data_IF_441463708922
#
_entry.id   IF_441463708922
#
_cell.length_a   1.000
_cell.length_b   1.000
_cell.length_c   1.000
_cell.angle_alpha   90.00
_cell.angle_beta   90.00
_cell.angle_gamma   90.00
#
_symmetry.space_group_name_H-M   'P 1'
#
loop_
_entity.id
_entity.type
_entity.pdbx_description
1 polymer ?
#
# COMPACT_ATOMS: atom_id res chain seq x y z
N UNK A 1 6.61 -18.20 -19.71
CA UNK A 1 5.52 -19.50 -19.49
C UNK A 1 5.55 -19.22 -18.21
N UNK A 2 4.62 -18.94 -17.56
CA UNK A 2 4.36 -19.10 -16.21
C UNK A 2 4.08 -20.29 -15.67
N UNK A 3 5.01 -20.63 -14.44
CA UNK A 3 4.30 -21.68 -13.59
C UNK A 3 5.28 -21.89 -12.45
N UNK A 4 5.85 -22.07 -11.09
CA UNK A 4 5.57 -22.51 -10.21
C UNK A 4 5.03 -22.22 -8.89
N UNK A 5 4.14 -22.41 -7.72
CA UNK A 5 3.56 -22.06 -6.91
C UNK A 5 3.95 -22.79 -5.69
N UNK A 6 4.51 -22.56 -4.53
CA UNK A 6 4.17 -22.47 -2.96
C UNK A 6 4.97 -23.57 -2.47
N UNK A 7 5.67 -23.19 -1.36
CA UNK A 7 6.28 -23.71 -0.24
C UNK A 7 6.23 -22.90 1.08
N UNK A 8 5.50 -23.72 2.21
CA UNK A 8 5.70 -23.56 3.52
C UNK A 8 6.56 -22.71 3.65
N UNK A 9 6.44 -21.77 4.77
CA UNK A 9 7.13 -21.40 6.09
C UNK A 9 6.30 -20.59 7.05
N UNK A 10 5.21 -21.32 7.96
CA UNK A 10 4.15 -20.88 8.99
C UNK A 10 5.00 -20.52 9.88
N UNK A 11 6.04 -19.20 10.67
CA UNK A 11 6.02 -18.88 11.80
C UNK A 11 5.70 -17.71 12.51
N UNK A 12 4.49 -17.85 13.20
CA UNK A 12 4.28 -16.29 14.36
C UNK A 12 5.27 -16.24 15.06
N UNK A 13 5.42 -15.16 15.39
CA UNK A 13 5.70 -14.29 16.97
C UNK A 13 5.19 -12.73 16.81
N UNK A 14 4.18 -12.22 17.87
CA UNK A 14 3.65 -11.14 18.25
C UNK A 14 4.91 -10.48 18.11
N UNK A 15 5.23 -9.15 17.82
CA UNK A 15 5.93 -8.63 18.39
C UNK A 15 6.40 -6.82 17.48
N UNK A 16 6.02 -6.22 18.12
CA UNK A 16 6.48 -4.75 17.31
C UNK A 16 7.41 -4.25 15.99
N UNK A 17 6.58 -3.74 14.85
CA UNK A 17 7.67 -3.07 14.14
C UNK A 17 8.84 -3.35 13.26
N UNK A 18 8.74 -4.27 12.02
CA UNK A 18 8.84 -4.47 11.55
C UNK A 18 7.69 -5.53 10.08
N UNK A 19 7.54 -4.61 9.01
CA UNK A 19 7.44 -4.48 8.28
C UNK A 19 7.20 -6.55 7.22
N UNK A 20 6.33 -6.90 8.16
CA UNK A 20 6.49 -8.25 7.61
C UNK A 20 5.56 -8.55 6.04
N UNK A 21 6.33 -9.32 5.25
CA UNK A 21 5.79 -9.44 4.02
C UNK A 21 4.63 -10.36 4.26
N UNK A 22 3.68 -9.10 4.34
CA UNK A 22 2.03 -9.84 3.85
C UNK A 22 2.30 -11.39 3.56
N UNK A 23 1.02 -11.70 3.09
CA UNK A 23 0.83 -13.34 2.75
C UNK A 23 0.14 -12.77 1.52
N UNK A 24 0.60 -13.49 0.41
CA UNK A 24 -0.05 -12.89 -1.04
C UNK A 24 -1.60 -12.82 -0.92
N UNK A 25 -2.16 -14.03 -0.41
CA UNK A 25 -3.50 -13.44 -0.46
C UNK A 25 -4.28 -12.59 0.38
N UNK A 26 -3.58 -12.23 1.64
CA UNK A 26 -3.66 -11.13 2.39
C UNK A 26 -3.90 -9.79 1.34
N UNK A 27 -2.75 -9.76 1.01
CA UNK A 27 -2.44 -8.43 -0.06
C UNK A 27 -3.35 -8.58 -1.35
N UNK A 28 -3.91 -9.67 -1.70
CA UNK A 28 -5.13 -9.39 -2.63
C UNK A 28 -5.97 -9.60 -2.55
N UNK A 29 -6.82 -9.72 -1.24
CA UNK A 29 -8.05 -9.60 -0.37
C UNK A 29 -7.85 -7.51 -0.32
N UNK A 30 -6.39 -7.43 0.87
CA UNK A 30 -6.77 -5.66 1.25
C UNK A 30 -6.35 -4.65 -0.01
N UNK A 31 -5.31 -5.13 -0.64
CA UNK A 31 -4.75 -4.53 -1.59
C UNK A 31 -5.23 -4.27 -2.81
N UNK A 32 -6.12 -4.78 -3.37
CA UNK A 32 -7.00 -4.74 -4.54
C UNK A 32 -7.77 -3.62 -4.59
N UNK A 33 -7.72 -2.96 -6.33
CA UNK A 33 -8.42 -1.81 -6.22
C UNK A 33 -10.04 -1.60 -6.82
N UNK A 34 -11.04 -1.45 -6.07
CA UNK A 34 -12.14 -1.56 -6.94
C UNK A 34 -12.30 0.05 -7.76
N UNK A 35 -13.52 -0.42 -8.47
CA UNK A 35 -13.85 0.80 -9.79
C UNK A 35 -14.04 1.64 -8.91
N UNK A 36 -14.48 2.29 -7.81
CA UNK A 36 -14.78 3.26 -6.92
C UNK A 36 -13.32 4.47 -6.60
N UNK A 37 -12.86 3.15 -6.04
CA UNK A 37 -11.14 4.10 -5.77
C UNK A 37 -10.31 4.24 -6.76
N UNK A 38 -10.34 3.79 -8.17
CA UNK A 38 -9.86 3.96 -8.87
C UNK A 38 -10.29 5.04 -9.63
N UNK A 39 -11.32 5.57 -9.31
CA UNK A 39 -12.27 6.86 -9.32
C UNK A 39 -11.45 8.11 -8.51
N UNK A 40 -11.60 7.81 -7.89
CA UNK A 40 -10.21 8.71 -6.75
C UNK A 40 -9.26 9.26 -6.87
N UNK A 41 -8.52 8.13 -7.93
CA UNK A 41 -7.15 8.58 -8.59
C UNK A 41 -7.34 8.84 -9.91
N UNK A 42 -8.19 9.28 -10.54
CA UNK A 42 -8.57 10.24 -11.58
C UNK A 42 -7.54 11.40 -12.12
N UNK A 43 -8.10 11.97 -10.89
CA UNK A 43 -7.16 13.49 -10.03
C UNK A 43 -5.77 13.80 -9.74
N UNK A 44 -5.30 12.31 -9.79
CA UNK A 44 -3.85 12.34 -9.20
C UNK A 44 -2.89 11.53 -10.06
N UNK A 45 -2.12 11.52 -10.29
CA UNK A 45 -0.50 10.99 -11.50
C UNK A 45 0.47 10.38 -10.90
N UNK A 46 1.41 10.05 -11.12
CA UNK A 46 2.53 8.94 -10.99
C UNK A 46 2.98 8.85 -9.42
N UNK A 47 4.13 9.07 -8.91
CA UNK A 47 4.31 8.92 -7.52
C UNK A 47 2.77 9.58 -6.48
N UNK A 48 2.36 10.81 -6.97
CA UNK A 48 1.07 10.99 -6.30
C UNK A 48 -0.15 9.74 -6.03
N UNK A 49 -0.47 9.61 -7.04
CA UNK A 49 -1.75 8.75 -6.79
C UNK A 49 -0.77 7.70 -6.18
N UNK A 50 0.62 7.04 -6.65
CA UNK A 50 0.76 5.84 -5.58
C UNK A 50 1.12 5.85 -4.24
N UNK A 51 1.82 6.88 -3.96
CA UNK A 51 1.50 7.52 -2.37
C UNK A 51 0.18 7.36 -2.05
N UNK A 52 -0.80 8.16 -2.86
CA UNK A 52 -1.97 8.28 -2.08
C UNK A 52 -3.09 6.94 -2.13
N UNK A 53 -2.70 5.82 -3.40
CA UNK A 53 -3.70 4.56 -3.02
C UNK A 53 -3.45 3.89 -1.92
N UNK A 54 -1.73 3.58 -1.77
CA UNK A 54 -0.72 2.93 -0.71
C UNK A 54 -1.56 3.42 0.77
N UNK A 55 -1.47 4.59 0.86
CA UNK A 55 -1.74 5.35 1.82
C UNK A 55 -3.63 4.80 2.53
N UNK A 56 -4.40 4.75 1.26
CA UNK A 56 -5.68 4.31 1.68
C UNK A 56 -6.12 3.22 1.95
N UNK A 57 -5.37 2.27 1.13
CA UNK A 57 -5.29 0.58 1.64
C UNK A 57 -5.02 0.48 2.83
N UNK A 58 -3.75 1.12 3.35
CA UNK A 58 -3.29 0.65 4.76
C UNK A 58 -4.26 1.55 5.60
N UNK A 59 -5.28 2.29 5.14
CA UNK A 59 -6.13 3.30 6.65
C UNK A 59 -7.23 1.88 6.48
N UNK A 60 -7.46 1.67 5.25
CA UNK A 60 -8.78 0.97 5.79
C UNK A 60 -8.53 -0.55 6.20
N UNK A 61 -7.00 -1.01 5.87
CA UNK A 61 -6.42 -2.44 6.50
C UNK A 61 -6.11 -1.90 7.83
N UNK A 62 -5.39 -0.74 8.63
CA UNK A 62 -5.34 -1.15 9.98
C UNK A 62 -5.51 0.40 10.45
N UNK A 63 -6.40 0.96 10.14
CA UNK A 63 -7.27 2.13 10.53
C UNK A 63 -6.45 3.97 11.02
N UNK A 64 -5.35 3.42 10.49
CA UNK A 64 -4.62 4.53 10.38
C UNK A 64 -4.18 5.09 9.32
N UNK A 65 -3.23 5.95 9.34
CA UNK A 65 -2.15 6.40 8.28
C UNK A 65 -0.82 5.56 8.67
N UNK A 66 -0.15 5.32 7.61
CA UNK A 66 1.36 5.46 7.48
C UNK A 66 2.13 6.13 7.85
N UNK A 67 2.75 6.03 8.68
CA UNK A 67 3.87 7.80 8.99
C UNK A 67 5.40 7.57 8.31
N UNK A 68 5.88 6.27 7.78
CA UNK A 68 6.48 6.31 6.87
C UNK A 68 6.95 4.93 6.07
N UNK A 69 7.52 4.68 4.87
CA UNK A 69 7.36 4.14 3.56
C UNK A 69 7.30 2.81 4.06
N UNK A 70 8.65 2.73 5.70
CA UNK A 70 8.92 1.14 6.20
C UNK A 70 7.85 0.64 6.90
N UNK A 71 6.81 1.56 7.27
CA UNK A 71 5.54 1.24 7.92
C UNK A 71 4.79 -0.04 6.99
N UNK A 72 5.03 0.22 5.47
CA UNK A 72 4.34 -0.70 4.38
C UNK A 72 4.77 -2.11 3.91
N UNK A 73 4.55 -2.95 3.84
CA UNK A 73 4.22 -4.28 3.50
C UNK A 73 5.23 -3.83 1.56
N UNK A 74 6.39 -4.85 1.40
CA UNK A 74 6.47 -4.70 0.33
C UNK A 74 5.75 -5.47 -0.97
N UNK A 75 5.10 -6.37 -0.47
CA UNK A 75 4.14 -7.03 -1.54
C UNK A 75 3.13 -6.10 -1.37
N UNK A 76 2.63 -5.06 -0.92
CA UNK A 76 1.89 -4.40 -0.86
C UNK A 76 2.07 -3.33 -1.80
N UNK A 77 2.79 -2.62 -1.49
CA UNK A 77 3.32 -1.62 -2.33
C UNK A 77 3.72 -1.87 -4.16
N UNK A 78 3.99 -3.18 -4.25
CA UNK A 78 4.31 -4.12 -5.36
C UNK A 78 2.96 -4.05 -5.67
N UNK A 79 2.28 -4.50 -5.31
CA UNK A 79 1.02 -4.88 -5.74
C UNK A 79 0.06 -3.72 -6.04
N UNK A 80 0.04 -2.58 -5.61
CA UNK A 80 -0.62 -1.09 -5.93
C UNK A 80 0.09 -0.88 -7.04
N UNK A 81 1.46 -0.78 -6.71
CA UNK A 81 2.35 -0.12 -7.81
C UNK A 81 1.80 -0.50 -9.27
N UNK A 82 1.72 -1.65 -9.21
CA UNK A 82 1.13 -2.13 -10.44
C UNK A 82 -0.29 -1.89 -10.77
N UNK A 83 -1.05 -1.98 -10.30
CA UNK A 83 -2.62 -1.17 -10.53
C UNK A 83 -2.98 0.01 -11.23
N UNK A 84 -1.85 0.69 -10.70
CA UNK A 84 -1.89 2.29 -10.86
C UNK A 84 -0.89 2.60 -12.09
N UNK A 85 0.15 1.53 -12.07
CA UNK A 85 1.15 2.01 -13.67
C UNK A 85 2.36 2.82 -13.49
N UNK A 86 2.81 2.55 -11.90
CA UNK A 86 3.85 3.30 -11.30
C UNK A 86 4.88 2.45 -10.67
N UNK A 87 6.18 2.86 -10.85
CA UNK A 87 6.95 2.00 -10.36
C UNK A 87 7.14 2.28 -8.92
N UNK A 88 7.26 0.71 -8.27
CA UNK A 88 7.28 0.93 -6.44
C UNK A 88 8.30 1.27 -5.93
N UNK A 89 9.54 1.76 -6.99
CA UNK A 89 10.65 2.49 -6.46
C UNK A 89 10.38 4.00 -6.50
N UNK A 90 9.43 4.68 -7.03
CA UNK A 90 9.00 6.04 -6.93
C UNK A 90 8.73 6.50 -5.68
N UNK A 91 7.87 5.38 -4.73
CA UNK A 91 7.66 5.50 -3.38
C UNK A 91 8.34 6.23 -2.45
N UNK A 92 9.58 6.16 -2.79
CA UNK A 92 10.82 6.53 -1.58
C UNK A 92 10.84 8.23 -2.09
N UNK A 93 10.25 8.70 -3.14
CA UNK A 93 10.17 10.35 -3.29
C UNK A 93 9.22 10.62 -2.41
N UNK A 94 8.19 9.68 -2.22
CA UNK A 94 6.69 10.20 -1.93
C UNK A 94 7.11 10.24 -0.44
N UNK A 95 6.55 12.11 0.06
CA UNK A 95 6.57 12.21 1.48
C UNK A 95 5.01 12.05 2.35
N UNK A 96 5.24 10.91 2.89
CA UNK A 96 4.04 10.41 3.77
C UNK A 96 3.43 11.25 5.03
N UNK A 97 4.48 12.44 5.36
CA UNK A 97 4.16 13.41 6.09
C UNK A 97 3.80 14.62 5.88
N UNK A 98 3.91 14.94 4.74
CA UNK A 98 3.24 16.16 4.08
C UNK A 98 2.33 16.61 4.50
N UNK A 99 1.83 18.07 4.69
CA UNK A 99 1.02 18.63 5.46
C UNK A 99 0.02 18.39 4.50
N UNK A 100 0.19 18.07 3.14
CA UNK A 100 -1.03 17.40 2.26
C UNK A 100 -1.73 16.07 2.75
N UNK A 101 -1.09 15.57 3.05
CA UNK A 101 -1.33 14.01 3.57
C UNK A 101 -2.14 14.16 4.64
N UNK A 102 -1.56 15.20 5.88
CA UNK A 102 -2.02 15.51 6.82
C UNK A 102 -3.61 16.26 6.61
N UNK A 103 -4.00 16.84 5.91
CA UNK A 103 -4.80 17.46 5.35
C UNK A 103 -6.32 16.42 5.40
N UNK A 104 -5.81 14.90 5.35
CA UNK A 104 -7.17 14.04 5.02
C UNK A 104 -7.17 13.45 6.35
N UNK A 105 -6.52 13.77 7.11
CA UNK A 105 -7.04 13.09 8.91
C UNK A 105 -8.19 13.84 9.39
N UNK A 106 -8.96 15.29 9.06
CA UNK A 106 -9.95 15.74 9.59
C UNK A 106 -11.11 15.30 8.93
N UNK A 107 -12.00 14.72 8.91
CA UNK A 107 -13.21 14.53 8.23
C UNK A 107 -13.31 15.69 8.68
N UNK A 108 -14.13 17.03 8.21
CA UNK A 108 -15.40 18.18 8.64
C UNK A 108 -16.39 17.51 8.09
#
# INVERSE_FOLDING_TARGET
MMTRWWGTAFVEVAGTAMARDLGLDEVVDRFTLNGEETGWLRNKTGVTRLGFTVQLKFLLWRGRFPRMRLDLPTDAVERVARQVGVAAGELTAYDFTSRTAQRHRTPQ
#
